data_IF_418962780543
#
_entry.id   IF_418962780543
#
_cell.length_a   1.000
_cell.length_b   1.000
_cell.length_c   1.000
_cell.angle_alpha   90.00
_cell.angle_beta   90.00
_cell.angle_gamma   90.00
#
_symmetry.space_group_name_H-M   'P 1'
#
loop_
_entity.id
_entity.type
_entity.pdbx_description
1 polymer ?
#
# COMPACT_ATOMS: atom_id res chain seq x y z
N UNK A 1 -22.08 20.64 14.99
CA UNK A 1 -21.38 21.65 15.89
C UNK A 1 -19.98 21.30 15.61
N UNK A 2 -19.32 22.40 14.52
CA UNK A 2 -17.85 22.29 14.12
C UNK A 2 -17.52 22.82 15.00
N UNK A 3 -15.99 22.39 15.74
CA UNK A 3 -15.07 22.82 16.04
C UNK A 3 -14.43 24.34 15.29
N UNK A 4 -14.15 25.34 16.78
CA UNK A 4 -13.57 26.66 15.99
C UNK A 4 -12.62 26.54 14.89
N UNK A 5 -11.81 25.37 14.67
CA UNK A 5 -10.26 25.36 13.90
C UNK A 5 -11.82 24.39 12.43
N UNK A 6 -12.67 23.85 12.48
CA UNK A 6 -13.33 23.13 11.15
C UNK A 6 -13.62 23.94 10.40
N UNK A 7 -13.14 25.42 10.60
CA UNK A 7 -13.81 26.05 9.38
C UNK A 7 -13.04 26.35 8.31
N UNK A 8 -11.97 25.94 7.79
CA UNK A 8 -11.01 26.16 6.93
C UNK A 8 -9.91 25.16 6.98
N UNK A 9 -10.76 23.71 6.94
CA UNK A 9 -9.17 22.67 6.34
C UNK A 9 -9.42 23.12 4.90
N UNK A 10 -8.30 23.30 4.37
CA UNK A 10 -7.78 23.13 2.93
C UNK A 10 -7.88 21.56 2.25
N UNK A 11 -7.77 21.56 1.22
CA UNK A 11 -7.77 20.17 0.31
C UNK A 11 -6.64 19.42 0.51
N UNK A 12 -5.18 20.21 0.53
CA UNK A 12 -4.12 19.78 1.13
C UNK A 12 -4.28 18.96 2.79
N UNK A 13 -4.41 19.89 3.45
CA UNK A 13 -4.57 19.50 4.68
C UNK A 13 -5.84 17.63 5.03
N UNK A 14 -7.18 18.16 4.27
CA UNK A 14 -8.18 16.92 4.11
C UNK A 14 -7.07 15.84 3.78
N UNK A 15 -6.15 15.76 2.78
CA UNK A 15 -5.90 14.99 2.51
C UNK A 15 -4.44 14.24 3.30
N UNK A 16 -3.82 15.11 4.09
CA UNK A 16 -3.19 14.79 5.11
C UNK A 16 -3.85 13.87 6.22
N UNK A 17 -4.77 14.43 6.47
CA UNK A 17 -5.98 13.86 7.42
C UNK A 17 -6.44 12.46 6.91
N UNK A 18 -6.50 12.19 5.77
CA UNK A 18 -7.29 11.09 5.21
C UNK A 18 -5.90 10.26 5.63
N UNK A 19 -4.79 10.36 5.23
CA UNK A 19 -3.52 9.83 5.31
C UNK A 19 -2.84 9.21 6.78
N UNK A 20 -3.10 9.99 7.52
CA UNK A 20 -3.12 9.62 8.95
C UNK A 20 -4.34 8.97 10.10
N UNK A 21 -5.52 8.78 9.44
CA UNK A 21 -6.37 8.26 9.89
C UNK A 21 -6.27 6.82 8.95
N UNK A 22 -5.82 6.55 7.96
CA UNK A 22 -5.54 5.40 6.91
C UNK A 22 -4.57 4.47 7.98
N UNK A 23 -3.59 5.38 8.31
CA UNK A 23 -2.22 5.07 8.91
C UNK A 23 -2.67 3.90 10.76
N UNK A 24 -3.45 5.31 11.38
CA UNK A 24 -3.93 4.83 12.56
C UNK A 24 -4.74 3.15 12.21
N UNK A 25 -5.37 3.50 11.68
CA UNK A 25 -6.29 2.10 10.89
C UNK A 25 -5.19 0.84 10.64
N UNK A 26 -4.02 1.23 10.30
CA UNK A 26 -3.25 -0.10 9.41
C UNK A 26 -2.68 -0.26 11.07
N UNK A 27 -2.26 0.44 11.77
CA UNK A 27 -1.08 0.51 13.05
C UNK A 27 -1.91 -0.82 13.74
N UNK A 28 -3.58 -0.34 14.27
CA UNK A 28 -4.74 -0.65 15.13
C UNK A 28 -4.74 -1.87 14.25
N UNK A 29 -5.10 -1.81 12.88
CA UNK A 29 -5.23 -3.59 12.60
C UNK A 29 -4.29 -4.55 12.56
N UNK A 30 -2.49 -4.00 12.29
CA UNK A 30 -1.61 -4.88 12.57
C UNK A 30 -1.47 -5.19 14.63
N UNK A 31 -1.91 -4.53 15.05
CA UNK A 31 -1.65 -4.48 16.87
C UNK A 31 -2.46 -5.82 17.28
N UNK A 32 -3.81 -5.66 16.34
CA UNK A 32 -4.83 -6.52 16.58
C UNK A 32 -4.17 -7.70 16.37
N UNK A 33 -3.72 -8.33 14.99
CA UNK A 33 -3.40 -9.50 14.67
C UNK A 33 -2.30 -10.04 15.41
N UNK A 34 -1.12 -9.22 15.40
CA UNK A 34 0.05 -9.56 16.33
C UNK A 34 -0.26 -9.98 17.62
N UNK A 35 -1.40 -9.20 18.09
CA UNK A 35 -2.27 -9.66 19.63
C UNK A 35 -1.76 -10.81 19.59
N UNK A 36 -2.98 -11.14 18.83
CA UNK A 36 -4.55 -12.05 18.35
C UNK A 36 -2.74 -13.22 18.65
N UNK A 37 -1.91 -13.55 17.81
CA UNK A 37 -0.73 -14.39 17.12
C UNK A 37 -0.43 -14.74 18.39
N UNK A 38 0.16 -13.68 19.55
CA UNK A 38 0.80 -13.92 20.73
C UNK A 38 0.33 -14.41 21.64
N UNK A 39 -1.02 -13.96 21.89
CA UNK A 39 -2.05 -14.75 22.76
C UNK A 39 -2.42 -16.01 22.63
N UNK A 40 -2.79 -16.01 21.49
CA UNK A 40 -3.72 -17.48 21.25
C UNK A 40 -2.86 -19.13 21.98
N UNK A 41 -1.66 -18.89 21.99
CA UNK A 41 -0.73 -20.43 22.65
C UNK A 41 -1.47 -20.42 24.21
N UNK A 42 -1.33 -19.25 24.66
CA UNK A 42 -1.74 -19.03 26.16
C UNK A 42 -2.80 -18.92 26.73
N UNK A 43 -3.72 -18.45 25.77
CA UNK A 43 -5.11 -17.92 25.70
C UNK A 43 -6.53 -18.11 25.10
N UNK A 44 -7.16 -20.22 24.71
CA UNK A 44 -7.57 -20.04 23.44
C UNK A 44 -8.32 -19.95 23.32
N UNK A 45 -9.51 -19.29 25.11
CA UNK A 45 -10.64 -18.77 24.67
C UNK A 45 -10.71 -17.02 25.09
N UNK A 46 -9.14 -16.28 24.44
CA UNK A 46 -9.26 -14.98 24.36
C UNK A 46 -10.51 -14.22 23.13
N UNK A 47 -11.27 -14.70 22.79
CA UNK A 47 -11.98 -14.44 21.26
C UNK A 47 -12.93 -13.23 22.20
N UNK A 48 -13.69 -13.42 23.42
CA UNK A 48 -14.47 -12.78 24.05
C UNK A 48 -14.02 -11.85 24.55
N UNK A 49 -12.53 -11.70 24.73
CA UNK A 49 -11.60 -10.96 25.41
C UNK A 49 -11.28 -9.65 23.96
N UNK A 50 -11.18 -10.09 23.30
CA UNK A 50 -10.72 -9.85 21.76
C UNK A 50 -12.08 -9.17 21.43
N UNK A 51 -13.38 -9.32 21.45
CA UNK A 51 -14.30 -8.52 20.92
C UNK A 51 -14.59 -7.99 21.54
N UNK A 52 -14.57 -7.90 23.15
CA UNK A 52 -15.02 -7.04 24.37
C UNK A 52 -13.78 -5.77 23.62
N UNK A 53 -12.51 -6.13 23.64
CA UNK A 53 -11.65 -4.21 23.28
C UNK A 53 -11.82 -4.05 21.83
N UNK A 54 -12.24 -4.82 20.81
CA UNK A 54 -12.94 -4.28 19.57
C UNK A 54 -13.98 -3.47 19.75
N UNK A 55 -15.54 -3.72 20.94
CA UNK A 55 -15.87 -2.66 20.77
C UNK A 55 -16.07 -1.56 21.68
N UNK A 56 -14.87 -1.64 22.73
CA UNK A 56 -14.46 -0.65 23.45
C UNK A 56 -13.55 0.55 22.59
N UNK A 57 -12.82 -0.02 21.87
CA UNK A 57 -12.29 0.56 20.90
C UNK A 57 -13.27 1.31 19.84
N UNK A 58 -14.16 0.61 19.18
CA UNK A 58 -15.61 1.06 18.26
C UNK A 58 -16.18 2.03 19.23
N UNK A 59 -16.30 2.18 20.67
CA UNK A 59 -16.47 3.66 20.67
C UNK A 59 -15.82 4.53 21.50
N UNK A 60 -15.12 4.78 20.49
CA UNK A 60 -14.46 6.29 20.57
C UNK A 60 -13.62 6.19 22.28
N UNK A 61 -12.81 6.69 22.63
CA UNK A 61 -12.34 7.27 24.14
C UNK A 61 -11.84 9.14 23.88
N UNK A 62 -11.67 9.63 25.54
CA UNK A 62 -11.51 11.06 25.55
C UNK A 62 -10.68 11.59 24.76
N UNK A 63 -9.15 10.63 24.55
CA UNK A 63 -8.44 11.61 23.46
C UNK A 63 -9.11 11.32 21.90
N UNK A 64 -9.78 10.37 21.03
CA UNK A 64 -10.36 10.79 20.03
C UNK A 64 -11.26 11.72 20.04
N UNK A 65 -11.63 12.03 20.83
CA UNK A 65 -13.16 12.88 21.16
C UNK A 65 -12.21 14.76 21.12
N UNK A 66 -11.30 14.43 21.79
CA UNK A 66 -10.19 15.37 21.62
C UNK A 66 -9.66 16.02 20.78
N UNK A 67 -9.10 14.76 19.63
CA UNK A 67 -8.58 14.73 18.53
C UNK A 67 -9.35 15.22 17.67
N UNK A 68 -10.28 14.38 17.36
CA UNK A 68 -11.50 14.57 16.50
C UNK A 68 -12.17 16.53 16.39
N UNK A 69 -12.27 16.49 17.74
CA UNK A 69 -12.59 18.42 17.93
C UNK A 69 -11.51 19.46 17.42
N UNK A 70 -10.43 19.01 17.95
CA UNK A 70 -9.23 20.08 17.90
C UNK A 70 -8.94 19.98 16.17
N UNK A 71 -8.39 18.66 15.70
CA UNK A 71 -8.02 18.47 14.40
C UNK A 71 -9.01 17.60 13.21
N UNK A 72 -10.39 17.37 13.63
CA UNK A 72 -11.35 17.06 12.45
C UNK A 72 -10.84 15.48 12.33
N UNK A 73 -9.50 14.95 13.33
CA UNK A 73 -9.79 13.38 12.95
C UNK A 73 -10.23 12.43 13.57
N UNK A 74 -10.60 11.38 12.88
CA UNK A 74 -11.66 10.55 13.08
C UNK A 74 -11.15 8.77 12.80
N UNK A 75 -11.44 8.22 13.81
CA UNK A 75 -11.21 6.82 13.90
C UNK A 75 -12.09 6.31 12.98
N UNK A 76 -11.34 4.97 12.28
CA UNK A 76 -12.35 4.46 11.16
C UNK A 76 -12.41 3.01 11.36
N UNK A 77 -13.02 2.46 12.67
CA UNK A 77 -13.30 1.46 12.93
C UNK A 77 -13.57 0.21 11.73
N UNK A 78 -14.35 0.70 10.49
CA UNK A 78 -14.02 -0.08 9.58
C UNK A 78 -12.60 -0.79 8.82
N UNK A 79 -11.75 0.65 8.41
CA UNK A 79 -10.93 0.75 7.98
C UNK A 79 -9.93 0.02 8.69
N UNK A 80 -10.07 -0.17 9.96
CA UNK A 80 -9.34 -0.96 11.04
C UNK A 80 -9.58 -1.96 11.00
N UNK A 81 -10.46 -3.02 10.44
CA UNK A 81 -11.10 -4.02 10.54
C UNK A 81 -10.58 -4.65 9.25
N UNK A 82 -10.16 -3.80 7.92
CA UNK A 82 -10.29 -4.02 6.74
C UNK A 82 -8.62 -4.43 6.69
N UNK A 83 -7.80 -3.50 7.40
CA UNK A 83 -6.63 -3.49 8.14
C UNK A 83 -6.16 -5.06 8.91
N UNK A 84 -6.49 -5.44 9.95
CA UNK A 84 -6.38 -6.59 10.27
C UNK A 84 -7.20 -7.68 9.06
N UNK A 85 -7.73 -7.25 8.53
CA UNK A 85 -8.34 -8.78 7.74
C UNK A 85 -7.12 -8.77 6.46
N UNK A 86 -6.48 -7.84 6.01
CA UNK A 86 -5.08 -7.72 4.83
C UNK A 86 -4.26 -8.29 5.58
N UNK A 87 -3.52 -8.13 6.98
CA UNK A 87 -2.64 -8.50 7.71
C UNK A 87 -2.62 -9.83 8.15
N UNK A 88 -3.85 -10.18 7.91
CA UNK A 88 -4.47 -11.35 8.42
C UNK A 88 -4.25 -12.57 6.93
N UNK A 89 -4.63 -11.83 5.97
CA UNK A 89 -4.46 -12.52 4.47
C UNK A 89 -2.96 -12.97 3.67
N UNK A 90 -2.25 -11.64 4.22
CA UNK A 90 -0.60 -11.49 3.81
C UNK A 90 -0.38 -12.47 4.83
N UNK A 91 -0.53 -12.67 6.13
CA UNK A 91 0.03 -13.68 6.75
C UNK A 91 -0.41 -15.28 6.57
N UNK A 92 -1.24 -15.43 6.21
CA UNK A 92 -1.54 -16.46 5.95
C UNK A 92 -0.86 -17.38 4.25
N UNK A 93 -0.89 -16.15 3.44
CA UNK A 93 -0.39 -16.06 2.01
C UNK A 93 1.17 -16.87 2.43
N UNK A 94 1.91 -15.71 2.81
CA UNK A 94 3.58 -15.46 2.70
C UNK A 94 4.12 -15.55 4.40
N UNK A 95 3.11 -15.68 5.09
CA UNK A 95 3.81 -15.72 6.55
C UNK A 95 4.16 -14.65 7.36
N UNK A 96 4.74 -14.48 8.23
CA UNK A 96 5.00 -13.42 9.20
C UNK A 96 5.80 -12.88 8.45
N UNK A 97 6.89 -12.56 7.97
CA UNK A 97 7.46 -12.08 7.16
C UNK A 97 7.51 -11.40 5.87
N UNK A 98 6.35 -11.82 5.15
CA UNK A 98 5.24 -11.07 3.67
C UNK A 98 4.51 -9.93 4.82
N UNK A 99 3.43 -10.34 5.87
CA UNK A 99 3.27 -9.25 7.33
C UNK A 99 3.80 -8.47 6.87
N UNK A 100 4.60 -8.35 7.80
CA UNK A 100 5.97 -7.13 8.02
C UNK A 100 6.51 -6.28 6.92
N UNK A 101 6.41 -7.22 5.83
CA UNK A 101 7.21 -6.59 4.70
C UNK A 101 6.41 -5.46 4.46
N UNK A 102 5.04 -5.33 4.49
CA UNK A 102 4.06 -4.67 4.21
C UNK A 102 4.27 -3.29 4.89
N UNK A 103 5.59 -3.18 5.78
CA UNK A 103 5.57 -1.75 6.54
C UNK A 103 7.34 -1.61 5.98
N UNK A 104 7.97 -2.43 5.17
CA UNK A 104 9.25 -1.99 4.93
C UNK A 104 9.33 -0.79 3.54
N UNK A 105 8.36 -0.33 3.00
CA UNK A 105 8.51 0.94 2.13
C UNK A 105 6.98 1.22 2.11
N UNK A 106 7.00 2.81 2.03
CA UNK A 106 5.67 3.56 1.55
C UNK A 106 4.76 3.25 0.54
N UNK A 107 4.91 2.25 -0.60
CA UNK A 107 4.09 2.05 -1.95
C UNK A 107 3.67 0.56 -1.26
N UNK A 108 4.23 -0.13 -0.58
CA UNK A 108 3.81 -1.32 0.19
C UNK A 108 3.01 -1.08 0.76
N UNK A 109 2.45 0.04 1.48
CA UNK A 109 1.63 0.06 2.65
C UNK A 109 -0.35 0.17 2.42
N UNK A 110 -0.95 -0.47 2.28
CA UNK A 110 -2.09 -0.68 2.35
C UNK A 110 -2.65 1.14 1.90
N UNK A 111 -3.48 0.99 0.90
CA UNK A 111 -4.18 2.25 0.78
C UNK A 111 -5.48 2.04 1.32
N UNK A 112 -6.15 3.22 1.33
CA UNK A 112 -7.48 3.52 1.81
C UNK A 112 -8.58 2.39 0.95
N UNK A 113 -8.71 2.49 -0.28
CA UNK A 113 -8.86 1.64 -0.89
C UNK A 113 -9.06 0.73 -0.87
N UNK A 114 -7.90 -0.04 -0.60
CA UNK A 114 -7.40 -1.59 -0.49
C UNK A 114 -8.38 -2.13 1.24
N UNK A 115 -7.85 -1.05 2.26
CA UNK A 115 -8.64 -1.21 3.61
C UNK A 115 -10.02 -1.49 3.10
N UNK A 116 -10.90 -1.10 2.13
CA UNK A 116 -11.79 -0.94 2.03
C UNK A 116 -12.66 -1.91 1.31
N UNK A 117 -12.15 -2.92 0.56
CA UNK A 117 -12.12 -4.10 0.00
C UNK A 117 -11.03 -5.32 0.08
N UNK A 118 -10.53 -5.71 1.45
CA UNK A 118 -9.50 -6.37 1.74
C UNK A 118 -8.98 -7.95 1.42
N UNK A 119 -10.28 -8.68 0.60
CA UNK A 119 -10.80 -9.75 0.15
C UNK A 119 -10.22 -9.91 -1.03
N UNK A 120 -9.98 -8.66 -2.01
CA UNK A 120 -9.38 -8.11 -3.58
C UNK A 120 -7.72 -8.05 -2.99
N UNK A 121 -7.49 -8.07 -2.07
CA UNK A 121 -5.65 -7.08 -2.11
C UNK A 121 -4.61 -7.86 -2.69
N UNK A 122 -4.76 -9.09 -1.94
CA UNK A 122 -4.11 -10.13 -2.96
C UNK A 122 -3.73 -10.08 -4.25
N UNK A 123 -4.74 -10.82 -4.74
CA UNK A 123 -5.01 -10.64 -6.06
C UNK A 123 -5.08 -9.35 -7.22
N UNK A 124 -5.54 -8.17 -6.44
CA UNK A 124 -5.26 -7.02 -7.31
C UNK A 124 -3.23 -6.42 -7.13
N UNK A 125 -3.00 -7.08 -6.11
CA UNK A 125 -1.53 -6.79 -5.81
C UNK A 125 -0.71 -7.63 -6.83
N UNK A 126 -1.10 -8.86 -6.80
CA UNK A 126 -0.47 -9.82 -7.84
C UNK A 126 -0.45 -9.63 -9.29
N UNK A 127 -1.99 -9.01 -9.94
CA UNK A 127 -2.06 -8.25 -11.34
C UNK A 127 -0.99 -6.69 -11.49
N UNK A 128 -1.14 -6.07 -10.43
CA UNK A 128 -0.45 -5.16 -10.77
C UNK A 128 1.19 -5.38 -10.89
N UNK A 129 1.71 -6.14 -10.04
CA UNK A 129 3.06 -6.63 -10.23
C UNK A 129 3.00 -7.56 -11.13
N UNK A 130 2.46 -8.44 -12.05
CA UNK A 130 2.71 -8.89 -13.09
C UNK A 130 2.71 -8.19 -14.52
N UNK A 131 1.90 -6.84 -14.05
CA UNK A 131 1.39 -5.74 -15.32
C UNK A 131 2.78 -4.30 -15.02
N UNK A 132 3.73 -4.65 -14.24
CA UNK A 132 4.98 -3.66 -13.83
C UNK A 132 5.83 -4.76 -14.79
N UNK A 133 6.09 -5.81 -14.26
CA UNK A 133 7.02 -6.86 -14.98
C UNK A 133 6.76 -6.68 -16.36
N UNK A 134 5.58 -6.38 -17.16
CA UNK A 134 5.64 -6.78 -18.95
C UNK A 134 6.10 -5.49 -19.12
N UNK A 135 6.10 -4.16 -18.31
CA UNK A 135 6.55 -2.79 -18.56
C UNK A 135 8.19 -2.80 -18.34
N UNK A 136 8.32 -3.31 -17.36
CA UNK A 136 9.78 -3.52 -17.37
C UNK A 136 10.56 -4.17 -18.53
N UNK A 137 9.89 -5.36 -18.55
CA UNK A 137 10.58 -6.19 -19.98
C UNK A 137 10.23 -5.37 -20.99
N UNK A 138 9.26 -4.82 -21.41
CA UNK A 138 9.08 -4.05 -23.21
C UNK A 138 10.05 -2.80 -22.94
N UNK A 139 10.00 -2.34 -21.19
CA UNK A 139 11.82 -1.53 -21.11
C UNK A 139 12.90 -1.43 -21.66
N UNK A 140 13.30 -2.88 -21.09
CA UNK A 140 14.16 -3.57 -21.09
C UNK A 140 14.38 -3.75 -22.93
N UNK A 141 13.69 -4.97 -23.67
CA UNK A 141 13.58 -4.49 -24.86
C UNK A 141 13.89 -3.33 -25.87
N UNK A 142 13.41 -2.84 -25.46
CA UNK A 142 13.76 -0.90 -25.76
C UNK A 142 14.83 -0.22 -25.34
N UNK A 143 15.57 -0.87 -24.93
CA UNK A 143 17.00 0.13 -24.26
C UNK A 143 17.78 -1.44 -24.98
N UNK A 144 17.86 -2.61 -24.57
CA UNK A 144 18.55 -3.33 -25.73
C UNK A 144 18.47 -3.05 -27.02
N UNK A 145 17.56 -2.43 -27.70
CA UNK A 145 17.72 -2.41 -28.95
C UNK A 145 16.88 -3.52 -29.32
N UNK A 146 16.30 -4.51 -29.05
CA UNK A 146 15.40 -6.40 -29.46
C UNK A 146 13.84 -5.91 -29.69
N UNK A 147 13.38 -4.57 -29.51
CA UNK A 147 12.26 -4.09 -29.94
C UNK A 147 12.23 -3.87 -31.04
N UNK A 148 12.12 -4.18 -32.72
CA UNK A 148 12.04 -4.40 -33.66
C UNK A 148 11.87 -2.78 -34.47
N UNK A 149 13.10 -2.21 -35.10
CA UNK A 149 12.86 -1.07 -35.73
C UNK A 149 11.58 -1.61 -36.61
N UNK A 150 11.05 -0.11 -36.38
CA UNK A 150 9.73 -0.38 -37.80
C UNK A 150 9.92 -0.50 -39.04
N UNK A 151 9.57 -1.74 -39.44
CA UNK A 151 9.77 -1.95 -40.85
C UNK A 151 10.31 -0.96 -41.79
N UNK A 152 11.55 -0.86 -42.24
CA UNK A 152 12.23 -0.30 -42.93
C UNK A 152 13.14 1.03 -42.66
N UNK A 153 13.28 1.02 -41.58
CA UNK A 153 14.74 1.18 -40.60
C UNK A 153 15.73 0.50 -40.13
N UNK A 154 16.23 -0.25 -41.22
CA UNK A 154 17.50 -0.87 -41.13
C UNK A 154 18.85 -0.07 -40.37
N UNK A 155 19.57 -0.41 -39.63
CA UNK A 155 20.85 0.71 -39.21
C UNK A 155 21.71 0.55 -40.62
N UNK A 156 21.57 1.88 -41.25
CA UNK A 156 22.20 2.01 -42.55
C UNK A 156 23.80 2.01 -42.37
N UNK A 157 24.35 1.05 -42.75
CA UNK A 157 26.03 0.60 -43.13
C UNK A 157 26.63 2.28 -43.80
N UNK A 158 26.93 2.96 -42.61
CA UNK A 158 27.69 4.33 -42.83
C UNK A 158 28.54 3.53 -42.21
N UNK A 159 30.02 2.85 -42.69
CA UNK A 159 31.29 2.85 -42.52
C UNK A 159 31.84 2.26 -43.86
N UNK A 160 31.69 2.58 -45.26
CA UNK A 160 32.82 2.24 -45.68
C UNK A 160 32.69 3.05 -47.21
N UNK A 161 33.30 3.90 -46.91
CA UNK A 161 33.96 5.41 -47.63
C UNK A 161 35.52 5.37 -47.46
N UNK A 162 36.02 5.41 -48.19
CA UNK A 162 37.30 6.38 -48.46
C UNK A 162 38.69 5.84 -47.87
N UNK A 163 38.93 5.00 -48.73
CA UNK A 163 40.22 4.82 -48.99
C UNK A 163 40.84 5.33 -50.04
N UNK A 164 40.79 6.70 -50.42
CA UNK A 164 41.30 7.60 -51.71
C UNK A 164 42.45 7.27 -51.63
N UNK A 165 43.23 6.85 -53.19
CA UNK A 165 44.59 6.61 -53.61
C UNK A 165 44.74 7.82 -53.97
N UNK A 166 46.03 8.53 -53.65
CA UNK A 166 46.55 9.38 -54.63
C UNK A 166 47.74 9.14 -55.39
N UNK A 167 47.61 9.24 -56.72
CA UNK A 167 49.12 9.45 -57.33
C UNK A 167 49.70 10.55 -57.55
N UNK A 168 51.56 10.66 -57.60
CA UNK A 168 52.01 11.69 -57.76
C UNK A 168 52.05 13.13 -57.87
#
# INVERSE_FOLDING_TARGET
SGGVFALSTTPDQRRALTRLETMLALIEGWVEVVTARATLPYLPHADALREMMRRRRASGGPAEEILGTLIGLKMRPRQARGAASIFTLVEADGGRDAREALWSHPDMVPSETELATPDTFLTLRQAAAEEDADIDAALNSLLDGTLGWADGLEPGDEASAGSGDEPE
#
